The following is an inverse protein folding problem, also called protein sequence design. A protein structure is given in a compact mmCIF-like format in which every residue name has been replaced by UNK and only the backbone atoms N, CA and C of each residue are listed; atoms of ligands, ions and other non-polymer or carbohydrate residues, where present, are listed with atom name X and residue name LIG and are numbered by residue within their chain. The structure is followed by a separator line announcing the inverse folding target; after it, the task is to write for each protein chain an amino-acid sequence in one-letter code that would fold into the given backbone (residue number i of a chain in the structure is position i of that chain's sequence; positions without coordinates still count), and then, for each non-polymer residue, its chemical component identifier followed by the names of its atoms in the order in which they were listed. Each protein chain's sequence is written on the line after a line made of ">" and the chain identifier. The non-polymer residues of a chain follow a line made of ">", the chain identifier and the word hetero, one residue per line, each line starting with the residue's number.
data_IF_693509329405
#
_entry.id   IF_693509329405
#
_cell.length_a   1.000
_cell.length_b   1.000
_cell.length_c   1.000
_cell.angle_alpha   90.00
_cell.angle_beta   90.00
_cell.angle_gamma   90.00
#
_symmetry.space_group_name_H-M   'P 1'
#
loop_
_entity.id
_entity.type
_entity.pdbx_description
1 polymer ?
#
# COMPACT_ATOMS: atom_id res chain seq x y z
N UNK A 1 -47.64 33.28 -19.57
CA UNK A 1 -45.70 33.14 -20.43
C UNK A 1 -44.64 32.95 -19.43
N UNK A 2 -44.71 32.32 -18.40
CA UNK A 2 -43.44 32.05 -17.30
C UNK A 2 -42.69 31.14 -17.70
N UNK A 3 -42.28 30.01 -18.79
CA UNK A 3 -42.03 28.62 -18.83
C UNK A 3 -40.48 28.68 -19.41
N UNK A 4 -40.10 29.46 -20.38
CA UNK A 4 -39.17 29.90 -21.30
C UNK A 4 -37.89 30.36 -20.51
N UNK A 5 -38.27 31.26 -19.71
CA UNK A 5 -37.31 31.19 -18.52
C UNK A 5 -36.83 30.63 -17.64
N UNK A 6 -37.78 29.88 -16.92
CA UNK A 6 -37.13 28.71 -15.75
C UNK A 6 -36.58 27.69 -16.43
N UNK A 7 -36.99 27.18 -17.67
CA UNK A 7 -35.96 26.15 -18.53
C UNK A 7 -34.55 27.04 -18.83
N UNK A 8 -34.36 28.33 -19.44
CA UNK A 8 -32.95 28.73 -19.29
C UNK A 8 -32.40 28.92 -18.01
N UNK A 9 -32.66 29.11 -16.94
CA UNK A 9 -31.93 28.93 -15.80
C UNK A 9 -31.50 27.73 -15.28
N UNK A 10 -32.33 26.68 -15.27
CA UNK A 10 -32.13 25.52 -15.19
C UNK A 10 -31.30 24.48 -16.07
N UNK A 11 -31.17 25.38 -17.05
CA UNK A 11 -30.12 24.60 -18.41
C UNK A 11 -28.55 25.48 -17.96
N UNK A 12 -28.51 26.79 -17.63
CA UNK A 12 -27.06 27.77 -17.10
C UNK A 12 -26.84 26.70 -16.05
N UNK A 13 -27.74 26.48 -14.95
CA UNK A 13 -27.23 25.76 -14.29
C UNK A 13 -26.63 24.34 -13.70
N UNK A 14 -27.55 23.45 -14.98
CA UNK A 14 -26.92 22.01 -14.94
C UNK A 14 -25.58 22.16 -15.76
N UNK A 15 -25.66 23.01 -16.87
CA UNK A 15 -24.06 23.47 -17.20
C UNK A 15 -23.13 23.83 -16.59
N UNK A 16 -23.01 24.62 -15.68
CA UNK A 16 -22.25 24.94 -14.48
C UNK A 16 -21.94 24.24 -13.68
N UNK A 17 -23.06 23.36 -13.58
CA UNK A 17 -22.48 22.07 -12.14
C UNK A 17 -21.93 20.55 -12.90
N UNK A 18 -22.31 20.70 -14.36
CA UNK A 18 -21.52 19.79 -15.55
C UNK A 18 -20.18 20.12 -15.45
N UNK A 19 -19.54 21.39 -15.68
CA UNK A 19 -18.42 21.85 -15.78
C UNK A 19 -17.69 21.71 -14.45
N UNK A 20 -18.76 21.83 -13.57
CA UNK A 20 -18.06 22.09 -12.05
C UNK A 20 -17.71 20.44 -11.59
N UNK A 21 -18.77 19.30 -12.18
CA UNK A 21 -18.03 17.95 -12.04
C UNK A 21 -17.16 17.71 -12.83
N UNK A 22 -17.25 18.09 -13.85
CA UNK A 22 -15.63 17.87 -15.35
C UNK A 22 -14.55 18.06 -14.83
N UNK A 23 -14.26 19.77 -13.62
CA UNK A 23 -13.42 19.93 -13.71
C UNK A 23 -12.83 19.50 -12.23
N UNK A 24 -13.63 18.74 -11.36
CA UNK A 24 -13.48 18.04 -10.23
C UNK A 24 -13.72 16.62 -10.40
N UNK A 25 -14.10 15.97 -11.70
CA UNK A 25 -12.99 14.40 -12.02
C UNK A 25 -11.70 14.69 -12.28
N UNK A 26 -10.74 14.99 -10.96
CA UNK A 26 -9.64 14.11 -10.71
C UNK A 26 -10.18 12.71 -11.19
N UNK A 27 -9.97 12.18 -12.72
CA UNK A 27 -8.95 11.21 -13.33
C UNK A 27 -8.10 11.15 -11.88
N UNK A 28 -8.86 9.94 -10.98
CA UNK A 28 -7.55 9.73 -10.59
C UNK A 28 -6.36 8.64 -11.49
N UNK A 29 -5.52 9.84 -11.14
CA UNK A 29 -4.42 9.20 -11.79
C UNK A 29 -3.74 8.71 -10.68
N UNK A 30 -3.79 7.28 -10.52
CA UNK A 30 -3.23 6.36 -9.63
C UNK A 30 -1.90 6.09 -10.53
N UNK A 31 -1.04 7.37 -10.25
CA UNK A 31 0.06 6.28 -10.76
C UNK A 31 0.37 5.31 -9.79
N UNK A 32 0.59 3.91 -10.55
CA UNK A 32 0.82 2.94 -9.89
C UNK A 32 1.74 3.30 -8.77
N UNK A 33 1.66 2.95 -7.09
CA UNK A 33 2.67 3.41 -6.32
C UNK A 33 2.96 2.06 -6.88
N UNK A 34 4.44 2.06 -7.41
CA UNK A 34 5.43 0.58 -7.94
C UNK A 34 6.27 0.60 -6.59
N UNK A 35 5.90 -0.99 -5.67
CA UNK A 35 6.57 -1.15 -4.35
C UNK A 35 6.26 -0.60 -3.41
N UNK A 36 4.94 -0.52 -3.12
CA UNK A 36 4.28 -0.49 -1.89
C UNK A 36 3.32 -1.32 -1.31
N UNK A 37 3.92 -2.10 0.03
CA UNK A 37 3.22 -3.37 0.49
C UNK A 37 2.15 -2.45 1.61
N UNK A 38 2.38 -1.46 2.25
CA UNK A 38 1.75 -0.65 3.33
C UNK A 38 1.96 0.71 3.18
N UNK A 39 0.44 1.03 3.65
CA UNK A 39 0.07 2.23 3.21
C UNK A 39 -0.22 3.16 4.78
N UNK A 40 0.96 4.16 5.64
CA UNK A 40 0.31 4.50 6.98
C UNK A 40 -0.19 5.77 6.66
N UNK A 41 -1.04 6.33 6.83
CA UNK A 41 -1.91 7.89 6.73
C UNK A 41 -1.93 8.49 8.19
N UNK A 42 -1.76 9.58 8.45
CA UNK A 42 -2.13 10.43 9.52
C UNK A 42 -2.85 11.56 9.90
N UNK A 43 -3.76 11.58 10.75
CA UNK A 43 -4.47 12.94 10.66
C UNK A 43 -3.82 13.98 10.58
N UNK A 44 -4.73 15.24 9.82
CA UNK A 44 -3.84 16.37 9.75
C UNK A 44 -3.52 17.04 10.79
N UNK A 45 -4.20 16.88 12.13
CA UNK A 45 -3.47 17.34 13.19
C UNK A 45 -2.31 16.92 14.00
N UNK A 46 -1.47 15.85 13.24
CA UNK A 46 -0.54 15.44 13.60
C UNK A 46 0.64 16.00 13.60
N UNK A 47 1.26 16.58 14.77
CA UNK A 47 2.62 17.23 14.85
C UNK A 47 3.86 16.48 13.74
N UNK A 48 4.39 17.65 13.53
CA UNK A 48 6.06 16.90 13.07
C UNK A 48 6.83 15.95 13.98
N UNK A 49 6.83 16.38 15.19
CA UNK A 49 7.96 15.64 16.26
C UNK A 49 6.55 13.97 16.13
N UNK A 50 5.51 14.03 16.83
CA UNK A 50 4.92 12.80 16.62
C UNK A 50 5.25 11.76 14.91
N UNK A 51 5.58 12.91 14.19
CA UNK A 51 5.86 12.09 12.72
C UNK A 51 6.84 11.46 12.54
N UNK A 52 8.02 12.55 13.21
CA UNK A 52 9.43 11.95 12.77
C UNK A 52 9.65 11.35 14.09
N UNK A 53 9.12 11.13 15.09
CA UNK A 53 9.31 10.08 16.50
C UNK A 53 8.71 8.66 15.82
N UNK A 54 7.49 8.34 15.16
CA UNK A 54 7.29 7.10 14.62
C UNK A 54 8.31 6.56 13.11
N UNK A 55 8.51 7.74 12.88
CA UNK A 55 9.49 7.28 11.46
C UNK A 55 11.17 6.66 12.21
N UNK A 56 11.34 7.14 13.06
CA UNK A 56 12.50 6.97 13.78
C UNK A 56 12.65 5.51 14.77
N UNK A 57 10.94 5.37 15.10
CA UNK A 57 10.76 4.12 15.63
C UNK A 57 11.14 2.92 14.95
N UNK A 58 10.43 2.80 13.43
CA UNK A 58 10.43 1.97 12.36
C UNK A 58 11.99 1.73 12.11
N UNK A 59 12.63 3.18 11.71
CA UNK A 59 13.66 2.57 11.32
C UNK A 59 14.90 2.00 12.24
N UNK A 60 14.73 2.34 13.54
CA UNK A 60 15.01 1.84 14.93
C UNK A 60 14.56 -0.07 15.01
N UNK A 61 14.09 -0.30 14.83
CA UNK A 61 12.85 -1.57 15.23
C UNK A 61 13.23 -2.13 14.09
N UNK A 62 12.94 -1.61 12.64
CA UNK A 62 13.06 -2.50 11.05
C UNK A 62 13.93 -1.71 10.62
N UNK A 63 15.03 -2.13 10.28
CA UNK A 63 16.31 -1.24 9.76
C UNK A 63 16.28 -1.76 8.06
N UNK A 64 15.65 -2.89 7.73
CA UNK A 64 15.98 -3.30 6.68
C UNK A 64 14.17 -3.07 5.66
N UNK A 65 13.20 -2.53 6.49
CA UNK A 65 11.90 -2.18 5.57
C UNK A 65 12.17 -0.53 5.17
N UNK A 66 11.89 -0.71 3.62
CA UNK A 66 12.13 0.58 2.90
C UNK A 66 11.02 1.71 3.18
N UNK A 67 11.23 2.61 3.59
CA UNK A 67 9.98 3.34 3.98
C UNK A 67 9.63 4.97 2.90
N UNK A 68 9.37 5.41 2.12
CA UNK A 68 9.53 6.54 1.25
C UNK A 68 8.05 7.45 1.94
N UNK A 69 8.67 8.99 1.74
CA UNK A 69 7.57 9.49 2.62
C UNK A 69 7.26 10.29 1.81
N UNK A 70 5.69 10.69 1.62
CA UNK A 70 5.56 11.74 0.50
C UNK A 70 4.09 12.76 1.37
N UNK A 71 3.99 13.18 0.96
CA UNK A 71 2.63 14.76 1.22
C UNK A 71 1.83 14.70 0.06
N UNK A 72 0.63 14.83 0.98
CA UNK A 72 -0.54 14.51 -0.10
C UNK A 72 -0.62 16.28 -0.32
N UNK A 73 -0.83 16.41 -1.98
CA UNK A 73 -0.61 17.62 -2.57
C UNK A 73 -1.89 18.81 -1.49
N UNK A 74 -3.06 18.12 -1.24
CA UNK A 74 -4.27 18.98 -1.07
C UNK A 74 -4.39 19.00 0.59
N UNK A 75 -4.06 17.82 1.33
CA UNK A 75 -4.38 17.95 2.57
C UNK A 75 -3.58 18.46 3.43
N UNK A 76 -1.62 18.84 2.62
CA UNK A 76 -0.64 19.00 3.03
C UNK A 76 -0.24 17.77 4.56
N UNK A 77 -1.13 16.75 4.29
CA UNK A 77 -0.53 15.40 5.43
C UNK A 77 0.49 14.92 4.66
N UNK A 78 1.28 14.09 5.60
CA UNK A 78 2.32 13.19 5.15
C UNK A 78 1.67 11.55 4.95
N UNK A 79 2.41 10.65 4.23
CA UNK A 79 2.05 9.57 4.34
C UNK A 79 3.39 8.88 3.95
N UNK A 80 3.54 7.52 4.75
CA UNK A 80 4.59 6.53 4.62
C UNK A 80 4.01 5.12 3.82
N UNK A 81 5.01 5.02 3.14
CA UNK A 81 4.67 3.97 1.90
C UNK A 81 5.57 3.02 2.25
N UNK A 82 5.26 1.95 2.79
CA UNK A 82 6.73 1.15 3.18
C UNK A 82 6.39 -0.19 2.68
N UNK A 83 7.15 -0.77 2.18
CA UNK A 83 7.74 -1.89 1.60
C UNK A 83 9.14 -2.63 1.97
N UNK A 84 9.30 -4.32 1.75
CA UNK A 84 10.28 -4.90 1.87
C UNK A 84 11.22 -5.44 0.94
N UNK A 85 12.67 -5.64 1.11
CA UNK A 85 12.48 -6.81 -0.42
C UNK A 85 12.37 -8.47 0.10
N UNK A 86 12.16 -9.11 -0.88
CA UNK A 86 12.21 -10.57 -0.68
C UNK A 86 12.80 -11.25 0.17
N UNK A 87 13.92 -11.20 -0.06
CA UNK A 87 15.16 -11.47 1.02
C UNK A 87 14.37 -11.30 2.48
N UNK A 88 14.28 -10.00 2.74
CA UNK A 88 13.70 -9.66 4.60
C UNK A 88 12.69 -10.43 4.24
N UNK A 89 11.20 -10.40 3.35
CA UNK A 89 10.40 -11.01 3.76
C UNK A 89 10.44 -12.78 4.45
N UNK A 90 11.40 -13.24 3.63
CA UNK A 90 11.75 -14.65 4.17
C UNK A 90 12.58 -14.46 5.35
N UNK A 91 13.66 -13.73 5.99
CA UNK A 91 13.65 -13.83 6.97
C UNK A 91 12.86 -13.07 8.27
N UNK A 92 11.92 -12.55 8.05
CA UNK A 92 10.28 -12.27 8.79
C UNK A 92 9.53 -13.72 9.26
N UNK A 93 9.84 -14.62 7.92
CA UNK A 93 9.22 -15.62 7.85
C UNK A 93 9.55 -16.85 8.48
N UNK A 94 10.97 -17.28 8.92
CA UNK A 94 11.18 -17.70 9.78
C UNK A 94 11.63 -17.32 11.11
N UNK A 95 11.61 -15.80 11.04
CA UNK A 95 11.30 -15.50 12.51
C UNK A 95 10.13 -15.42 13.47
N UNK A 96 8.60 -15.08 12.34
CA UNK A 96 7.46 -15.79 12.39
C UNK A 96 7.68 -17.30 12.73
N UNK A 97 7.99 -17.76 12.54
CA UNK A 97 7.88 -19.40 12.64
C UNK A 97 7.35 -19.81 11.46
N UNK A 98 6.85 -19.41 10.39
CA UNK A 98 6.03 -19.22 9.33
C UNK A 98 5.90 -21.11 9.26
N UNK A 99 4.34 -21.61 8.49
CA UNK A 99 4.43 -23.08 8.10
C UNK A 99 4.25 -22.70 6.83
N UNK A 100 5.40 -23.67 5.71
CA UNK A 100 5.16 -23.50 4.31
C UNK A 100 5.36 -25.01 3.91
N UNK A 101 4.65 -25.25 2.88
CA UNK A 101 4.49 -26.22 2.21
C UNK A 101 6.10 -26.90 1.57
N UNK A 102 6.63 -28.50 1.41
CA UNK A 102 7.30 -28.66 1.05
C UNK A 102 7.81 -29.73 0.28
N UNK A 103 8.32 -29.71 -1.24
CA UNK A 103 8.45 -30.11 -2.40
C UNK A 103 8.39 -31.70 -2.01
N UNK A 104 7.61 -32.27 -3.03
CA UNK A 104 6.99 -33.83 -3.00
C UNK A 104 8.15 -34.31 -2.87
N UNK A 105 9.50 -34.37 -3.44
CA UNK A 105 10.91 -35.32 -3.58
C UNK A 105 11.51 -34.97 -2.70
N UNK A 106 10.79 -33.95 -1.07
CA UNK A 106 11.69 -33.90 -0.25
C UNK A 106 10.94 -34.56 1.06
N UNK A 107 9.78 -35.22 0.83
CA UNK A 107 9.13 -35.45 1.57
C UNK A 107 7.35 -35.17 1.59
N UNK A 108 7.24 -34.01 1.16
CA UNK A 108 6.01 -33.28 1.02
C UNK A 108 5.38 -32.85 2.45
N UNK A 109 4.36 -32.26 2.53
CA UNK A 109 3.69 -31.97 4.19
C UNK A 109 3.94 -30.03 4.16
N UNK A 110 3.70 -30.21 5.99
CA UNK A 110 4.37 -29.11 5.84
C UNK A 110 5.00 -28.78 6.79
N UNK A 111 6.18 -27.49 7.25
CA UNK A 111 7.43 -27.48 8.14
C UNK A 111 7.45 -25.85 8.28
N UNK A 112 8.24 -25.82 9.64
CA UNK A 112 8.61 -24.41 9.89
C UNK A 112 9.95 -23.91 8.93
N UNK A 113 9.63 -22.82 8.37
CA UNK A 113 10.48 -21.89 7.41
C UNK A 113 12.05 -21.87 7.67
N UNK A 114 12.85 -22.28 6.97
CA UNK A 114 14.16 -22.06 7.25
C UNK A 114 14.98 -21.41 6.33
N UNK A 115 15.82 -20.41 6.17
CA UNK A 115 16.16 -19.62 5.57
C UNK A 115 17.58 -20.24 4.85
N UNK A 116 18.16 -21.40 5.77
CA UNK A 116 19.37 -22.21 5.46
C UNK A 116 19.04 -22.97 4.69
N UNK A 117 17.45 -23.70 4.75
CA UNK A 117 17.14 -24.69 3.81
C UNK A 117 15.83 -24.68 3.32
N UNK A 118 16.23 -23.58 2.39
CA UNK A 118 15.34 -22.65 1.55
C UNK A 118 14.78 -23.65 0.51
N UNK A 119 15.99 -24.18 -0.43
CA UNK A 119 15.07 -24.62 -1.83
C UNK A 119 14.61 -26.15 -1.82
N UNK A 120 13.74 -26.33 -0.26
CA UNK A 120 13.30 -27.35 -0.03
C UNK A 120 11.88 -27.26 0.18
N UNK A 121 11.07 -26.15 -0.38
CA UNK A 121 10.27 -25.19 -0.12
C UNK A 121 9.38 -25.31 -1.32
N UNK A 122 8.07 -25.48 -1.43
CA UNK A 122 7.52 -24.94 -2.66
C UNK A 122 7.28 -23.82 -3.23
N UNK A 123 7.61 -23.14 -4.15
CA UNK A 123 7.22 -22.03 -4.52
C UNK A 123 8.26 -20.67 -4.10
N UNK A 124 9.47 -21.52 -3.16
CA UNK A 124 10.27 -20.21 -2.82
C UNK A 124 11.02 -19.19 -3.94
N UNK A 125 11.08 -19.85 -5.32
CA UNK A 125 11.72 -18.39 -6.05
C UNK A 125 10.74 -17.71 -6.71
N UNK A 126 9.78 -17.69 -6.24
CA UNK A 126 8.72 -16.78 -6.52
C UNK A 126 7.92 -15.76 -5.25
N UNK A 127 8.01 -14.84 -5.14
CA UNK A 127 7.49 -14.05 -3.75
C UNK A 127 6.16 -13.68 -3.74
N UNK A 128 5.31 -13.62 -4.90
CA UNK A 128 3.78 -13.81 -5.38
C UNK A 128 3.10 -15.26 -4.80
N UNK A 129 4.01 -16.32 -4.91
CA UNK A 129 3.74 -17.64 -5.18
C UNK A 129 3.80 -17.97 -3.55
N UNK A 130 5.12 -17.63 -3.08
CA UNK A 130 5.55 -18.23 -1.85
C UNK A 130 5.13 -17.87 -0.35
N UNK A 131 3.97 -16.13 -0.70
CA UNK A 131 3.80 -15.73 0.41
C UNK A 131 2.45 -15.54 0.12
N UNK A 132 1.35 -16.26 -0.34
CA UNK A 132 0.41 -16.55 -0.40
C UNK A 132 -0.19 -17.47 0.72
N UNK A 133 -1.32 -16.36 0.99
CA UNK A 133 -1.83 -16.94 2.05
C UNK A 133 -2.94 -18.45 2.28
N UNK A 134 -2.52 -19.44 2.80
CA UNK A 134 -3.21 -20.48 2.69
C UNK A 134 -4.66 -19.82 3.79
#
# INVERSE_FOLDING_TARGET
>A
MPSAVLEKLLRGRLFHAREYLLRHKSTITMAPTENCDILVTFPDTTDDHTLLWFLNQMRLGIPQIRIQIRQHKHTHTYAFFITSSFENLLRGAEQMGMQKAVKQRFGGGTRRFSCEEDDIYENIESELCFFTSQ
#
